data_IF_720608667845
#
_entry.id   IF_720608667845
#
_cell.length_a   1.000
_cell.length_b   1.000
_cell.length_c   1.000
_cell.angle_alpha   90.00
_cell.angle_beta   90.00
_cell.angle_gamma   90.00
#
_symmetry.space_group_name_H-M   'P 1'
#
loop_
_entity.id
_entity.type
_entity.pdbx_description
1 polymer ?
#
# COMPACT_ATOMS: atom_id res chain seq x y z
N UNK A 1 6.58 18.91 1.78
CA UNK A 1 4.66 18.98 1.83
C UNK A 1 4.76 17.33 2.62
N UNK A 2 3.34 17.74 3.70
CA UNK A 2 3.37 16.82 4.86
C UNK A 2 2.86 15.70 4.18
N UNK A 3 2.60 15.54 3.51
CA UNK A 3 2.18 13.64 2.35
C UNK A 3 3.36 13.49 2.02
N UNK A 4 4.97 13.82 2.32
CA UNK A 4 5.65 13.36 1.82
C UNK A 4 5.97 12.37 2.86
N UNK A 5 6.07 12.43 4.13
CA UNK A 5 6.49 11.84 5.07
C UNK A 5 5.67 10.85 5.76
N UNK A 6 4.12 10.77 5.26
CA UNK A 6 2.89 9.61 5.32
C UNK A 6 3.46 8.43 4.62
N UNK A 7 4.05 9.29 3.14
CA UNK A 7 4.58 7.85 1.95
C UNK A 7 5.86 7.87 1.92
N UNK A 8 6.56 8.23 3.04
CA UNK A 8 8.42 8.02 3.38
C UNK A 8 8.24 6.19 3.59
N UNK A 9 7.47 5.83 4.14
CA UNK A 9 7.53 4.28 5.02
C UNK A 9 7.31 3.51 3.50
N UNK A 10 6.49 3.84 2.67
CA UNK A 10 6.02 2.69 1.61
C UNK A 10 7.21 2.81 0.79
N UNK A 11 7.82 4.36 0.64
CA UNK A 11 9.53 4.48 -0.28
C UNK A 11 9.84 3.61 0.16
N UNK A 12 10.32 3.84 1.53
CA UNK A 12 11.61 2.84 2.56
C UNK A 12 11.20 1.56 1.81
N UNK A 13 10.26 1.05 2.13
CA UNK A 13 10.04 -0.58 1.90
C UNK A 13 9.57 -0.80 0.44
N UNK A 14 9.58 -0.25 -0.47
CA UNK A 14 10.25 -0.42 -1.74
C UNK A 14 10.87 -0.63 -2.56
N UNK A 15 12.14 0.67 -1.69
CA UNK A 15 14.08 0.09 -2.09
C UNK A 15 13.81 -1.16 -1.21
N UNK A 16 13.79 -1.60 0.29
CA UNK A 16 13.94 -2.92 0.81
C UNK A 16 13.56 -3.90 -0.09
N UNK A 17 12.23 -4.11 -0.57
CA UNK A 17 11.71 -4.85 -1.30
C UNK A 17 12.63 -5.28 -2.89
N UNK A 18 13.40 -4.22 -3.40
CA UNK A 18 14.24 -3.81 -4.64
C UNK A 18 15.76 -4.46 -4.24
N UNK A 19 16.35 -4.07 -2.69
CA UNK A 19 17.12 -4.82 -2.52
C UNK A 19 17.30 -6.46 -1.93
N UNK A 20 15.72 -6.37 -1.60
CA UNK A 20 15.52 -8.53 -1.21
C UNK A 20 15.32 -8.77 -2.96
N UNK A 21 15.06 -8.17 -4.07
CA UNK A 21 14.80 -8.69 -5.36
C UNK A 21 16.18 -9.08 -6.21
N UNK A 22 17.49 -7.98 -5.61
CA UNK A 22 18.26 -8.11 -6.53
C UNK A 22 19.30 -8.82 -5.42
N UNK A 23 19.31 -8.90 -4.51
CA UNK A 23 20.96 -9.23 -3.51
C UNK A 23 20.45 -10.55 -2.35
N UNK A 24 19.07 -10.34 -2.84
CA UNK A 24 18.54 -11.75 -2.16
C UNK A 24 18.72 -11.34 -0.68
N UNK A 25 18.38 -12.29 0.62
CA UNK A 25 18.10 -12.42 1.66
C UNK A 25 17.13 -13.11 2.80
N UNK A 26 17.50 -14.25 3.11
CA UNK A 26 16.55 -14.77 4.10
C UNK A 26 15.64 -14.04 5.05
N UNK A 27 16.82 -13.13 5.95
CA UNK A 27 16.21 -12.04 6.74
C UNK A 27 15.35 -11.46 6.62
N UNK A 28 15.82 -10.42 5.08
CA UNK A 28 15.36 -9.70 4.53
C UNK A 28 13.86 -9.78 4.35
N UNK A 29 13.56 -11.15 3.66
CA UNK A 29 12.44 -11.89 3.37
C UNK A 29 11.33 -12.03 4.36
N UNK A 30 11.81 -12.60 5.26
CA UNK A 30 10.86 -13.15 6.51
C UNK A 30 10.86 -11.62 7.15
N UNK A 31 11.53 -10.64 7.24
CA UNK A 31 11.43 -9.45 7.86
C UNK A 31 9.73 -8.49 6.99
N UNK A 32 10.10 -8.59 5.60
CA UNK A 32 9.25 -8.13 4.68
C UNK A 32 8.02 -8.94 4.86
N UNK A 33 8.29 -9.88 4.91
CA UNK A 33 6.87 -10.51 5.30
C UNK A 33 6.08 -10.30 6.16
N UNK A 34 6.23 -10.45 7.62
CA UNK A 34 6.08 -9.99 8.96
C UNK A 34 5.42 -8.69 8.73
N UNK A 35 6.17 -7.57 7.92
CA UNK A 35 5.54 -6.71 7.53
C UNK A 35 4.72 -6.87 6.98
N UNK A 36 4.59 -7.11 6.11
CA UNK A 36 3.69 -7.16 5.15
C UNK A 36 1.85 -7.84 5.21
N UNK A 37 2.14 -8.56 6.49
CA UNK A 37 0.83 -9.43 6.60
C UNK A 37 0.32 -8.45 7.97
N UNK A 38 1.25 -7.42 8.62
CA UNK A 38 0.97 -6.73 9.60
C UNK A 38 0.30 -5.69 9.18
N UNK A 39 0.97 -5.18 7.94
CA UNK A 39 -0.46 -4.10 7.15
C UNK A 39 -1.06 -4.44 6.67
N UNK A 40 -1.19 -5.53 5.77
CA UNK A 40 -2.36 -6.11 5.10
C UNK A 40 -3.76 -6.47 6.34
N UNK A 41 -3.07 -7.27 7.57
CA UNK A 41 -3.87 -7.25 8.82
C UNK A 41 -4.87 -6.19 9.74
N UNK A 42 -4.21 -5.18 9.44
CA UNK A 42 -4.65 -3.48 9.70
C UNK A 42 -5.26 -2.90 9.14
N UNK A 43 -4.97 -2.98 7.32
CA UNK A 43 -5.74 -2.31 6.87
C UNK A 43 -7.58 -3.24 6.63
N UNK A 44 -7.06 -4.73 6.87
CA UNK A 44 -8.66 -5.78 6.90
C UNK A 44 -9.05 -5.20 8.24
N UNK A 45 -8.13 -5.16 9.54
CA UNK A 45 -8.88 -4.02 10.67
C UNK A 45 -9.62 -3.13 10.63
N UNK A 46 -9.24 -1.94 9.70
CA UNK A 46 -9.53 -0.86 9.11
C UNK A 46 -11.10 -0.62 8.53
N UNK A 47 -11.03 -1.91 8.06
CA UNK A 47 -12.38 -2.30 6.76
C UNK A 47 -13.76 -2.44 8.19
N UNK A 48 -13.08 -2.87 9.54
CA UNK A 48 -14.32 -3.67 10.26
C UNK A 48 -14.46 -2.04 11.28
N UNK A 49 -13.10 -1.87 11.35
CA UNK A 49 -13.14 -0.50 12.37
C UNK A 49 -13.12 0.97 12.00
N UNK A 50 -14.44 1.89 12.11
CA UNK A 50 -14.36 2.90 11.83
C UNK A 50 -13.49 4.24 11.91
N UNK A 51 -12.79 3.81 13.47
CA UNK A 51 -12.06 4.55 14.19
C UNK A 51 -11.15 4.62 13.47
N UNK A 52 -10.51 3.20 13.25
CA UNK A 52 -9.14 3.04 12.82
C UNK A 52 -8.96 3.61 11.08
N UNK A 53 -9.89 3.33 10.15
CA UNK A 53 -10.08 4.32 9.34
C UNK A 53 -10.03 5.59 9.04
N UNK A 54 -10.86 6.24 9.79
CA UNK A 54 -10.61 7.89 9.95
C UNK A 54 -9.22 8.09 10.42
N UNK A 55 -8.32 7.68 11.09
CA UNK A 55 -7.00 7.82 11.31
C UNK A 55 -6.16 7.46 9.92
N UNK A 56 -6.73 6.40 9.18
CA UNK A 56 -5.63 6.06 8.32
C UNK A 56 -5.95 7.02 6.91
N UNK A 57 -7.60 7.41 6.87
CA UNK A 57 -7.64 8.85 6.15
C UNK A 57 -7.31 9.95 6.17
N UNK A 58 -6.47 10.74 7.18
CA UNK A 58 -5.66 11.63 7.69
C UNK A 58 -4.19 11.96 6.75
N UNK A 59 -4.06 11.10 5.92
CA UNK A 59 -3.16 10.99 4.53
C UNK A 59 -3.55 12.16 3.81
N UNK A 60 -2.89 13.00 3.83
CA UNK A 60 -3.21 13.81 2.28
C UNK A 60 -1.90 13.79 0.96
N UNK A 61 -1.65 12.55 0.99
CA UNK A 61 -0.99 11.99 -0.30
C UNK A 61 -2.18 11.66 -1.24
N UNK A 62 -2.36 11.63 -2.61
CA UNK A 62 -3.07 11.66 -3.38
C UNK A 62 -3.14 10.19 -3.79
N UNK A 63 -4.42 9.62 -3.76
CA UNK A 63 -4.78 8.42 -3.71
C UNK A 63 -4.12 7.45 -5.06
N UNK A 64 -3.88 8.41 -6.22
CA UNK A 64 -3.07 7.58 -7.36
C UNK A 64 -1.19 7.24 -7.26
N UNK A 65 -0.75 7.96 -6.05
CA UNK A 65 1.02 7.75 -5.94
C UNK A 65 0.78 6.38 -4.90
N UNK A 66 0.07 5.94 -3.75
CA UNK A 66 0.10 4.83 -3.46
C UNK A 66 -0.51 3.43 -4.44
N UNK A 67 -1.48 4.18 -5.36
CA UNK A 67 -1.63 3.40 -6.22
C UNK A 67 -0.25 2.70 -7.29
N UNK A 68 0.48 3.26 -7.50
CA UNK A 68 1.55 3.86 -8.45
C UNK A 68 2.84 3.05 -7.95
N UNK A 69 2.80 3.06 -6.47
CA UNK A 69 3.81 2.38 -5.40
C UNK A 69 3.41 0.79 -5.38
N UNK A 70 1.77 0.86 -4.68
CA UNK A 70 2.07 -0.71 -4.56
C UNK A 70 1.77 -1.63 -5.71
N UNK A 71 1.01 -0.95 -6.83
CA UNK A 71 1.67 -1.80 -8.73
C UNK A 71 2.99 -1.84 -8.65
N UNK A 72 3.73 -1.17 -8.78
CA UNK A 72 5.41 -1.31 -8.88
C UNK A 72 5.83 -2.25 -7.68
N UNK A 73 5.51 -2.55 -6.67
CA UNK A 73 5.93 -3.45 -5.67
C UNK A 73 5.27 -5.06 -6.15
N UNK A 74 4.33 -4.92 -6.65
CA UNK A 74 3.67 -5.94 -6.97
C UNK A 74 4.25 -6.79 -8.22
N UNK A 75 4.60 -5.66 -9.01
CA UNK A 75 4.77 -6.47 -10.02
C UNK A 75 6.49 -6.45 -10.28
N UNK A 76 7.68 -5.67 -9.18
CA UNK A 76 8.90 -6.37 -8.95
C UNK A 76 8.61 -7.73 -8.20
N UNK A 77 8.04 -8.06 -7.06
CA UNK A 77 8.05 -9.06 -6.29
C UNK A 77 7.71 -10.45 -7.48
N UNK A 78 6.83 -10.05 -8.14
CA UNK A 78 6.51 -10.84 -9.49
C UNK A 78 7.49 -11.43 -10.29
N UNK A 79 8.11 -10.19 -10.37
CA UNK A 79 9.30 -10.55 -11.58
C UNK A 79 10.38 -10.95 -11.02
N UNK A 80 10.80 -10.67 -9.62
CA UNK A 80 11.50 -11.37 -8.63
C UNK A 80 11.25 -13.30 -8.04
N UNK A 81 9.77 -13.58 -8.50
CA UNK A 81 9.40 -14.81 -8.33
C UNK A 81 9.33 -14.95 -6.90
N UNK A 82 8.91 -13.85 -6.03
CA UNK A 82 8.36 -13.94 -5.00
C UNK A 82 6.99 -13.57 -4.55
N UNK A 83 6.09 -15.14 -5.44
CA UNK A 83 4.70 -14.82 -5.05
C UNK A 83 4.00 -14.97 -3.94
N UNK A 84 4.34 -15.32 -2.84
CA UNK A 84 3.40 -15.44 -1.14
C UNK A 84 4.03 -14.23 -1.04
N UNK A 85 4.82 -13.15 -1.17
CA UNK A 85 4.96 -11.33 -0.56
C UNK A 85 4.12 -10.83 -1.70
N UNK A 86 4.24 -11.17 -2.97
CA UNK A 86 3.28 -10.72 -4.09
C UNK A 86 2.11 -10.68 -3.00
N UNK A 87 1.33 -11.92 -3.33
CA UNK A 87 -0.20 -11.97 -3.11
C UNK A 87 -1.00 -10.99 -1.92
N UNK A 88 0.00 -10.58 -0.54
CA UNK A 88 -0.56 -9.58 -0.01
C UNK A 88 -0.75 -7.88 -0.32
N UNK A 89 0.24 -7.66 -0.99
CA UNK A 89 0.40 -6.67 -1.86
C UNK A 89 -0.53 -6.34 -2.68
N UNK A 90 -0.71 -7.46 -3.46
CA UNK A 90 -1.67 -7.58 -4.84
C UNK A 90 -3.27 -7.13 -4.11
N UNK A 91 -3.55 -7.81 -3.15
CA UNK A 91 -4.95 -7.74 -2.37
C UNK A 91 -4.89 -6.02 -1.51
N UNK A 92 -4.11 -5.53 -1.15
CA UNK A 92 -3.60 -4.19 -0.52
C UNK A 92 -4.00 -3.21 -1.82
N UNK A 93 -3.28 -3.62 -2.86
CA UNK A 93 -3.33 -2.87 -4.12
C UNK A 93 -5.12 -2.70 -4.70
N UNK A 94 -5.77 -4.10 -4.67
CA UNK A 94 -7.38 -4.03 -4.96
C UNK A 94 -7.98 -3.37 -4.55
N UNK A 95 -7.95 -3.48 -3.04
CA UNK A 95 -8.55 -3.07 -1.78
C UNK A 95 -7.79 -1.29 -1.88
N UNK A 96 -7.13 -0.90 -2.14
CA UNK A 96 -6.98 0.94 -2.66
C UNK A 96 -7.77 1.28 -4.03
N UNK A 97 -8.00 0.20 -4.66
CA UNK A 97 -9.59 0.59 -5.49
C UNK A 97 -10.61 0.97 -5.17
N UNK A 98 -10.94 0.08 -4.35
CA UNK A 98 -12.42 0.03 -3.40
C UNK A 98 -12.63 1.13 -2.91
N UNK A 99 -11.59 1.45 -2.02
CA UNK A 99 -11.24 2.20 -1.10
C UNK A 99 -11.74 3.92 -1.56
N UNK A 100 -11.59 4.00 -2.98
CA UNK A 100 -11.60 5.58 -3.32
C UNK A 100 -12.84 6.26 -2.92
N UNK A 101 -12.52 7.76 -1.79
CA UNK A 101 -14.13 8.40 -2.13
C UNK A 101 -14.04 8.54 -3.36
N UNK A 102 -15.72 7.83 -3.96
CA UNK A 102 -16.26 7.65 -5.23
C UNK A 102 -16.07 9.50 -4.78
N UNK A 103 -15.67 10.48 -5.63
CA UNK A 103 -15.99 11.88 -6.41
C UNK A 103 -17.43 11.87 -6.20
N UNK A 104 -18.44 12.32 -5.08
CA UNK A 104 -19.66 12.46 -5.62
C UNK A 104 -19.37 13.45 -6.75
N UNK A 105 -20.68 13.07 -7.73
CA UNK A 105 -21.07 14.01 -8.48
C UNK A 105 -22.25 15.22 -8.16
N UNK A 106 -21.74 15.56 -6.97
CA UNK A 106 -23.20 17.01 -6.47
C UNK A 106 -22.55 18.10 -6.54
N UNK A 107 -21.06 18.16 -6.98
CA UNK A 107 -20.98 19.52 -7.24
C UNK A 107 -20.59 20.61 -8.28
N UNK A 108 -22.02 19.96 -9.56
CA UNK A 108 -21.17 20.54 -10.98
C UNK A 108 -22.93 20.34 -11.64
N UNK A 109 -23.55 20.85 -10.55
CA UNK A 109 -25.09 21.39 -11.08
C UNK A 109 -25.55 22.33 -10.52
N UNK A 110 -24.12 23.31 -10.12
CA UNK A 110 -24.92 24.83 -9.18
C UNK A 110 -23.57 25.65 -9.48
N UNK A 111 -23.26 25.54 -10.44
CA UNK A 111 -22.54 27.04 -11.49
C UNK A 111 -22.95 27.69 -12.39
#
# INVERSE_FOLDING_TARGET
MSWLKDAALDFIVLIIIMVLAFMGGDILYVVLWVYSALMLLTKILAQFMPALKQKANKTSAPAYVYHGIYGLIVAILIASGYYYLAAPWAIIWILSFYNRPKVSKKSQAAS
#
